data_IF_644874934842
#
_entry.id   IF_644874934842
#
_cell.length_a   1.000
_cell.length_b   1.000
_cell.length_c   1.000
_cell.angle_alpha   90.00
_cell.angle_beta   90.00
_cell.angle_gamma   90.00
#
_symmetry.space_group_name_H-M   'P 1'
#
loop_
_entity.id
_entity.type
_entity.pdbx_description
1 polymer ?
#
# COMPACT_ATOMS: atom_id res chain seq x y z
N UNK A 1 -16.24 16.30 -27.99
CA UNK A 1 -15.23 15.41 -26.76
C UNK A 1 -13.97 14.41 -27.53
N UNK A 2 -12.95 14.93 -27.78
CA UNK A 2 -11.92 14.14 -27.67
C UNK A 2 -11.70 13.18 -26.73
N UNK A 3 -11.90 11.87 -27.58
CA UNK A 3 -11.05 10.75 -26.73
C UNK A 3 -9.34 10.59 -27.26
N UNK A 4 -8.29 11.34 -26.32
CA UNK A 4 -7.28 11.02 -26.27
C UNK A 4 -6.62 9.78 -26.61
N UNK A 5 -6.92 8.76 -27.84
CA UNK A 5 -6.06 7.99 -27.70
C UNK A 5 -4.41 7.77 -28.10
N UNK A 6 -4.13 7.38 -27.02
CA UNK A 6 -2.66 7.58 -27.15
C UNK A 6 -1.93 6.19 -27.31
N UNK A 7 -1.49 6.22 -28.62
CA UNK A 7 -0.66 5.43 -29.56
C UNK A 7 0.51 5.04 -28.55
N UNK A 8 1.05 3.61 -28.07
CA UNK A 8 2.41 3.37 -27.65
C UNK A 8 2.79 3.20 -28.43
N UNK A 9 4.19 4.44 -28.83
CA UNK A 9 5.11 4.25 -30.10
C UNK A 9 6.13 3.62 -29.15
N UNK A 10 6.54 2.27 -30.13
CA UNK A 10 7.79 1.33 -29.69
C UNK A 10 8.97 2.20 -29.41
N UNK A 11 9.94 2.64 -28.31
CA UNK A 11 11.18 2.35 -27.94
C UNK A 11 11.87 1.42 -28.07
N UNK A 12 12.58 1.61 -29.24
CA UNK A 12 13.37 0.57 -29.48
C UNK A 12 15.08 0.51 -28.76
N UNK A 13 15.49 -0.29 -28.69
CA UNK A 13 16.01 -1.14 -27.15
C UNK A 13 17.47 -0.71 -27.94
N UNK A 14 18.65 0.15 -27.78
CA UNK A 14 19.76 0.64 -28.14
C UNK A 14 20.48 -0.33 -27.05
N UNK A 15 21.17 -1.44 -27.47
CA UNK A 15 22.39 -1.67 -26.44
C UNK A 15 23.19 -0.75 -25.92
N UNK A 16 23.62 -0.49 -25.28
CA UNK A 16 24.99 0.46 -24.65
C UNK A 16 24.98 -0.37 -23.22
N UNK A 17 26.13 -1.19 -22.89
CA UNK A 17 26.79 -1.95 -21.69
C UNK A 17 27.24 -0.38 -20.65
N UNK A 18 26.88 -0.59 -18.98
CA UNK A 18 27.67 -0.01 -18.25
C UNK A 18 27.15 -0.87 -17.33
N UNK A 19 27.98 -1.16 -16.65
CA UNK A 19 27.91 -1.61 -15.20
C UNK A 19 27.50 -0.82 -14.24
N UNK A 20 26.24 -0.81 -13.67
CA UNK A 20 25.70 -0.17 -12.90
C UNK A 20 25.12 -1.25 -11.65
N UNK A 21 25.38 -1.11 -10.68
CA UNK A 21 25.29 -2.31 -9.35
C UNK A 21 23.71 -2.34 -9.28
N UNK A 22 23.20 -3.65 -9.57
CA UNK A 22 21.70 -4.21 -9.86
C UNK A 22 21.25 -4.05 -8.47
N UNK A 23 20.91 -2.80 -8.21
CA UNK A 23 20.12 -2.44 -6.85
C UNK A 23 19.08 -3.52 -6.41
N UNK A 24 18.64 -3.70 -5.54
CA UNK A 24 17.59 -4.95 -5.15
C UNK A 24 16.01 -3.82 -5.31
N UNK A 25 15.61 -3.89 -6.58
CA UNK A 25 14.54 -3.55 -7.17
C UNK A 25 13.60 -4.85 -6.81
N UNK A 26 12.78 -4.78 -5.97
CA UNK A 26 11.88 -6.47 -5.70
C UNK A 26 11.42 -6.22 -7.18
N UNK A 27 11.23 -7.22 -7.44
CA UNK A 27 10.75 -8.22 -8.79
C UNK A 27 8.57 -7.49 -8.37
N UNK A 28 8.30 -7.64 -10.00
CA UNK A 28 6.60 -7.42 -9.74
C UNK A 28 6.02 -8.19 -9.12
N UNK A 29 5.91 -9.19 -8.74
CA UNK A 29 5.46 -10.33 -8.21
C UNK A 29 6.00 -10.35 -6.82
N UNK A 30 6.88 -9.58 -6.66
CA UNK A 30 7.14 -9.72 -4.75
C UNK A 30 6.15 -7.83 -4.69
N UNK A 31 6.19 -7.36 -5.15
CA UNK A 31 5.68 -6.41 -4.69
C UNK A 31 3.85 -6.72 -5.18
N UNK A 32 3.87 -7.77 -5.77
CA UNK A 32 2.24 -7.84 -5.22
C UNK A 32 1.99 -9.17 -4.43
N UNK A 33 2.54 -9.87 -4.14
CA UNK A 33 2.73 -10.69 -2.87
C UNK A 33 2.48 -9.61 -1.26
N UNK A 34 3.97 -8.68 -1.63
CA UNK A 34 3.59 -7.72 -0.25
C UNK A 34 1.99 -7.40 -0.39
N UNK A 35 1.55 -6.61 -0.96
CA UNK A 35 0.49 -5.88 -1.59
C UNK A 35 -0.54 -7.20 -0.77
N UNK A 36 -0.61 -8.48 -1.29
CA UNK A 36 -1.32 -9.67 -0.55
C UNK A 36 -1.41 -9.31 0.59
N UNK A 37 -0.21 -9.62 0.63
CA UNK A 37 -0.07 -9.93 2.45
C UNK A 37 -0.46 -8.46 3.28
N UNK A 38 0.19 -7.53 3.08
CA UNK A 38 -0.86 -6.53 3.57
C UNK A 38 -2.21 -6.05 3.74
N UNK A 39 -2.69 -6.95 2.46
CA UNK A 39 -4.82 -6.82 2.54
C UNK A 39 -4.95 -7.73 3.87
N UNK A 40 -4.16 -8.91 3.71
CA UNK A 40 -4.28 -10.22 4.77
C UNK A 40 -4.03 -9.94 5.89
N UNK A 41 -3.47 -8.81 6.09
CA UNK A 41 -2.62 -8.46 7.57
C UNK A 41 -4.25 -8.25 8.83
N UNK A 42 -3.93 -9.22 9.88
CA UNK A 42 -5.19 -8.44 10.51
C UNK A 42 -4.93 -7.16 11.70
N UNK A 43 -3.98 -6.45 11.37
CA UNK A 43 -3.28 -5.58 11.88
C UNK A 43 -4.70 -4.50 12.25
N UNK A 44 -4.73 -4.64 13.84
CA UNK A 44 -6.06 -3.75 14.26
C UNK A 44 -5.75 -2.47 14.02
N UNK A 45 -6.03 -1.94 13.40
CA UNK A 45 -6.22 -0.39 12.52
C UNK A 45 -8.05 0.23 12.77
N UNK A 46 -7.83 1.22 14.15
CA UNK A 46 -8.64 1.45 14.48
C UNK A 46 -9.51 2.59 13.37
N UNK A 47 -8.71 2.79 12.46
CA UNK A 47 -8.84 4.22 11.61
C UNK A 47 -10.11 3.44 10.25
N UNK A 48 -11.29 3.98 10.24
CA UNK A 48 -12.22 3.68 8.27
C UNK A 48 -11.49 3.58 7.70
N UNK A 49 -10.79 4.73 7.51
CA UNK A 49 -10.14 5.00 5.81
C UNK A 49 -9.27 3.78 5.80
N UNK A 50 -8.23 3.33 6.98
CA UNK A 50 -7.49 2.17 6.66
C UNK A 50 -8.31 1.15 6.27
N UNK A 51 -9.38 0.64 6.73
CA UNK A 51 -10.30 -0.45 6.53
C UNK A 51 -11.03 -0.11 5.39
N UNK A 52 -11.17 0.74 5.29
CA UNK A 52 -11.97 1.09 3.26
C UNK A 52 -10.75 0.49 2.52
N UNK A 53 -9.38 1.34 2.58
CA UNK A 53 -8.67 0.86 1.44
C UNK A 53 -7.84 -0.63 1.51
N UNK A 54 -7.76 -1.16 2.59
CA UNK A 54 -7.75 -2.44 2.45
C UNK A 54 -9.05 -3.65 2.26
N UNK A 55 -10.03 -3.34 2.14
CA UNK A 55 -11.54 -3.46 1.85
C UNK A 55 -11.20 -3.34 -0.10
N UNK A 56 -10.96 -2.33 -0.32
CA UNK A 56 -11.02 -2.02 -1.86
C UNK A 56 -10.15 -2.56 -2.51
N UNK A 57 -8.97 -2.79 -1.83
CA UNK A 57 -7.71 -3.61 -2.53
C UNK A 57 -8.21 -5.46 -2.28
N UNK A 58 -8.52 -5.44 -1.10
CA UNK A 58 -9.38 -6.92 -1.52
C UNK A 58 -10.34 -7.27 -3.09
N UNK A 59 -11.02 -6.07 -2.87
CA UNK A 59 -12.32 -6.14 -4.29
C UNK A 59 -11.61 -6.53 -5.26
N UNK A 60 -10.25 -5.53 -5.15
CA UNK A 60 -9.59 -5.51 -6.88
C UNK A 60 -8.87 -6.90 -7.01
N UNK A 61 -8.46 -7.79 -6.00
CA UNK A 61 -8.25 -9.00 -6.06
C UNK A 61 -9.03 -9.64 -6.31
N UNK A 62 -10.65 -10.35 -5.88
CA UNK A 62 -11.83 -10.90 -6.05
C UNK A 62 -11.99 -11.02 -7.44
N UNK A 63 -12.25 -9.42 -7.73
CA UNK A 63 -12.35 -8.89 -9.26
C UNK A 63 -11.48 -9.65 -10.17
N UNK A 64 -10.53 -9.83 -9.84
CA UNK A 64 -9.29 -10.30 -10.84
C UNK A 64 -9.38 -11.86 -10.81
N UNK A 65 -9.67 -12.49 -9.51
CA UNK A 65 -10.13 -14.05 -9.78
C UNK A 65 -11.39 -14.27 -10.58
N UNK A 66 -12.00 -13.85 -10.47
CA UNK A 66 -13.30 -13.83 -11.28
C UNK A 66 -12.88 -13.54 -13.08
N UNK A 67 -12.33 -12.37 -13.27
CA UNK A 67 -11.79 -12.62 -14.65
C UNK A 67 -10.76 -13.42 -15.03
N UNK A 68 -9.77 -13.70 -14.54
CA UNK A 68 -9.21 -15.39 -14.79
C UNK A 68 -10.16 -16.27 -14.81
N UNK A 69 -10.80 -17.05 -14.17
CA UNK A 69 -11.62 -17.77 -14.29
C UNK A 69 -12.72 -17.55 -15.78
N UNK A 70 -13.17 -16.47 -16.10
CA UNK A 70 -13.69 -16.46 -17.08
C UNK A 70 -13.14 -16.22 -18.17
N UNK A 71 -12.14 -15.48 -18.29
CA UNK A 71 -10.45 -16.18 -19.20
C UNK A 71 -10.34 -17.95 -20.02
N UNK A 72 -10.69 -18.58 -18.75
CA UNK A 72 -10.52 -19.98 -18.78
C UNK A 72 -11.58 -20.70 -19.37
N UNK A 73 -12.78 -20.12 -18.79
CA UNK A 73 -14.20 -20.78 -19.26
C UNK A 73 -14.28 -20.71 -20.59
N UNK A 74 -14.34 -19.57 -21.19
CA UNK A 74 -13.75 -19.23 -22.46
C UNK A 74 -13.16 -19.59 -23.35
N UNK A 75 -12.32 -19.35 -23.11
CA UNK A 75 -10.96 -20.37 -24.04
C UNK A 75 -11.63 -21.73 -23.73
N UNK A 76 -11.93 -22.58 -23.03
CA UNK A 76 -12.58 -24.09 -23.45
C UNK A 76 -13.59 -23.94 -24.15
N UNK A 77 -14.52 -23.22 -23.99
CA UNK A 77 -15.62 -22.79 -25.22
C UNK A 77 -15.47 -22.33 -26.39
N UNK A 78 -14.38 -21.16 -26.81
CA UNK A 78 -13.97 -21.36 -27.86
C UNK A 78 -13.50 -21.97 -28.84
N UNK A 79 -12.30 -23.01 -28.05
CA UNK A 79 -11.68 -24.38 -28.25
C UNK A 79 -12.91 -25.20 -29.18
N UNK A 80 -13.48 -25.68 -28.23
CA UNK A 80 -14.91 -26.29 -28.50
C UNK A 80 -15.71 -26.07 -29.51
N UNK A 81 -16.07 -24.96 -29.39
CA UNK A 81 -17.07 -24.17 -30.86
C UNK A 81 -16.20 -24.25 -31.92
N UNK A 82 -14.92 -23.88 -32.08
CA UNK A 82 -13.88 -23.66 -33.31
C UNK A 82 -13.94 -25.10 -33.73
N UNK A 83 -13.34 -25.95 -32.73
CA UNK A 83 -13.61 -27.65 -33.73
C UNK A 83 -14.42 -28.30 -34.04
N UNK A 84 -15.72 -27.92 -33.18
CA UNK A 84 -16.99 -28.32 -33.67
C UNK A 84 -17.30 -27.62 -35.31
N UNK A 85 -17.18 -26.42 -35.55
CA UNK A 85 -17.26 -25.76 -36.43
C UNK A 85 -16.35 -26.41 -37.88
N UNK A 86 -15.11 -26.50 -37.11
CA UNK A 86 -14.21 -26.58 -38.53
C UNK A 86 -14.00 -28.57 -38.69
N UNK A 87 -14.53 -29.04 -37.66
CA UNK A 87 -15.05 -30.46 -38.20
C UNK A 87 -16.41 -30.50 -39.11
N UNK A 88 -17.17 -29.63 -38.76
CA UNK A 88 -18.71 -29.49 -39.70
C UNK A 88 -18.12 -28.80 -41.20
N UNK A 89 -16.91 -27.99 -41.14
CA UNK A 89 -16.17 -27.33 -42.42
C UNK A 89 -15.45 -28.75 -43.08
N UNK A 90 -15.20 -29.91 -42.64
CA UNK A 90 -14.40 -30.56 -43.17
C UNK A 90 -14.97 -31.68 -44.30
N UNK A 91 -16.19 -31.62 -44.39
CA UNK A 91 -17.80 -31.95 -45.10
C UNK A 91 -17.09 -31.14 -46.38
N UNK A 92 -17.12 -29.81 -46.66
CA UNK A 92 -17.47 -29.07 -47.99
C UNK A 92 -15.88 -28.43 -48.38
N UNK A 93 -14.96 -28.92 -47.26
CA UNK A 93 -13.36 -28.33 -48.02
C UNK A 93 -12.53 -29.31 -46.98
N UNK A 94 -11.21 -29.56 -47.85
CA UNK A 94 -10.09 -30.13 -46.61
C UNK A 94 -9.59 -29.34 -45.40
N UNK A 95 -9.94 -30.05 -44.30
CA UNK A 95 -9.25 -29.61 -43.00
C UNK A 95 -8.42 -30.63 -42.79
N UNK A 96 -7.15 -29.82 -42.45
CA UNK A 96 -6.12 -31.01 -41.87
C UNK A 96 -6.52 -30.49 -39.89
N UNK A 97 -5.09 -31.33 -39.62
CA UNK A 97 -4.51 -31.16 -37.82
C UNK A 97 -4.44 -30.51 -37.59
N UNK A 98 -3.01 -29.54 -38.93
CA UNK A 98 -2.64 -28.35 -38.35
C UNK A 98 -3.47 -27.15 -38.26
N UNK A 99 -4.54 -27.37 -39.41
CA UNK A 99 -5.25 -25.75 -39.12
C UNK A 99 -5.88 -25.84 -37.76
N UNK A 100 -6.34 -26.81 -37.14
CA UNK A 100 -7.19 -27.33 -36.55
C UNK A 100 -5.87 -27.21 -35.00
N UNK A 101 -4.90 -27.42 -34.70
CA UNK A 101 -3.94 -27.16 -33.98
C UNK A 101 -3.64 -25.88 -34.23
N UNK A 102 -3.39 -25.07 -35.13
CA UNK A 102 -3.09 -23.26 -35.33
C UNK A 102 -4.18 -22.65 -34.47
N UNK A 103 -5.24 -23.01 -34.93
CA UNK A 103 -6.73 -22.51 -33.76
C UNK A 103 -6.63 -22.22 -32.75
N UNK A 104 -6.59 -24.06 -32.23
CA UNK A 104 -6.09 -23.79 -30.92
C UNK A 104 -5.46 -23.00 -30.43
N UNK A 105 -4.20 -23.27 -30.99
CA UNK A 105 -3.02 -22.61 -29.91
C UNK A 105 -3.31 -20.89 -30.41
N UNK A 106 -3.75 -20.83 -31.73
CA UNK A 106 -4.06 -18.64 -31.50
C UNK A 106 -4.93 -18.39 -30.44
N UNK A 107 -6.09 -19.51 -29.76
CA UNK A 107 -6.93 -19.14 -29.02
C UNK A 107 -6.37 -18.97 -27.60
N UNK A 108 -5.09 -20.01 -27.42
CA UNK A 108 -4.45 -20.53 -26.16
C UNK A 108 -3.76 -19.26 -25.74
N UNK A 109 -2.85 -18.76 -26.70
CA UNK A 109 -1.86 -17.79 -26.97
C UNK A 109 -2.68 -16.60 -26.46
N UNK A 110 -3.76 -15.58 -26.99
CA UNK A 110 -4.50 -14.62 -26.22
C UNK A 110 -5.06 -15.57 -25.37
N UNK A 111 -5.32 -16.14 -24.64
CA UNK A 111 -5.67 -16.87 -23.63
C UNK A 111 -4.63 -15.76 -22.15
N UNK A 112 -3.56 -16.33 -22.66
CA UNK A 112 -2.47 -16.08 -21.80
C UNK A 112 -1.78 -14.89 -21.81
N UNK A 113 -2.21 -13.95 -22.67
CA UNK A 113 -1.76 -12.93 -23.29
C UNK A 113 -2.67 -11.84 -22.70
N UNK A 114 -4.23 -12.07 -22.36
CA UNK A 114 -4.81 -11.60 -21.45
C UNK A 114 -4.74 -11.93 -19.90
N UNK A 115 -4.19 -13.02 -19.23
CA UNK A 115 -3.77 -13.51 -18.20
C UNK A 115 -3.15 -12.69 -17.85
N UNK A 116 -2.04 -12.30 -18.65
CA UNK A 116 -0.85 -11.09 -18.30
C UNK A 116 -0.89 -10.15 -18.48
N UNK A 117 -2.13 -9.39 -18.62
CA UNK A 117 -2.74 -8.17 -19.01
C UNK A 117 -3.69 -7.72 -17.74
N UNK A 118 -4.46 -9.07 -17.06
CA UNK A 118 -5.13 -8.89 -15.83
C UNK A 118 -4.07 -8.48 -14.81
N UNK A 119 -2.82 -9.25 -14.38
CA UNK A 119 -1.80 -9.37 -13.72
C UNK A 119 -1.35 -7.79 -13.49
N UNK A 120 -1.15 -7.65 -14.84
CA UNK A 120 -0.68 -5.99 -15.21
C UNK A 120 -1.43 -4.77 -14.61
N UNK A 121 -2.67 -4.94 -14.96
CA UNK A 121 -3.59 -3.97 -14.57
C UNK A 121 -3.84 -4.30 -13.02
N UNK A 122 -4.13 -5.12 -12.60
CA UNK A 122 -4.25 -5.62 -10.97
C UNK A 122 -3.21 -4.97 -10.09
N UNK A 123 -1.96 -5.61 -10.69
CA UNK A 123 -0.54 -4.52 -9.80
C UNK A 123 -0.67 -2.88 -9.80
N UNK A 124 -0.80 -2.43 -11.36
CA UNK A 124 -0.91 -1.45 -11.40
C UNK A 124 -1.67 -0.48 -10.25
N UNK A 125 -3.12 -1.02 -9.83
CA UNK A 125 -4.55 -0.63 -9.58
C UNK A 125 -4.35 -0.80 -7.40
N UNK A 126 -3.17 -1.77 -7.58
CA UNK A 126 -2.85 -2.19 -5.86
C UNK A 126 -1.81 -1.24 -5.65
N UNK A 127 -1.10 -0.98 -6.92
CA UNK A 127 0.42 -0.02 -6.12
C UNK A 127 0.08 1.49 -6.30
N UNK A 128 -1.41 1.67 -6.88
CA UNK A 128 -1.90 3.12 -6.92
C UNK A 128 -2.71 3.18 -5.31
N UNK A 129 -3.32 2.53 -5.44
CA UNK A 129 -4.36 2.34 -4.18
C UNK A 129 -3.47 2.67 -3.05
N UNK A 130 -2.60 1.76 -2.56
CA UNK A 130 -1.00 1.72 -2.09
C UNK A 130 -0.39 2.94 -1.83
N UNK A 131 -0.59 3.71 -2.83
CA UNK A 131 0.46 4.69 -2.91
C UNK A 131 -0.52 6.19 -2.79
N UNK A 132 -1.67 6.12 -2.40
CA UNK A 132 -3.05 6.73 -2.21
C UNK A 132 -3.67 7.08 -0.90
N UNK A 133 -3.31 5.97 -0.38
CA UNK A 133 -3.52 5.15 1.16
C UNK A 133 -2.07 5.85 2.17
N UNK A 134 -1.13 5.06 1.56
CA UNK A 134 0.46 5.19 2.43
C UNK A 134 0.94 6.78 2.66
N UNK A 135 -0.09 7.57 1.40
CA UNK A 135 0.56 9.30 1.73
C UNK A 135 0.15 10.04 2.97
N UNK A 136 -1.39 9.79 3.54
CA UNK A 136 -1.70 10.08 4.10
C UNK A 136 -1.30 9.81 5.46
N UNK A 137 -0.12 10.30 5.85
CA UNK A 137 0.57 9.80 7.11
C UNK A 137 -0.70 10.56 8.65
N UNK A 138 -0.95 9.14 9.46
CA UNK A 138 -1.89 9.43 10.20
C UNK A 138 -1.68 10.99 11.06
N UNK A 139 -3.04 11.58 10.56
CA UNK A 139 -2.99 13.16 11.22
C UNK A 139 -2.23 13.19 12.92
N UNK A 140 -1.36 13.68 13.22
CA UNK A 140 -1.03 13.72 14.09
C UNK A 140 -1.82 14.37 15.58
N UNK A 141 -2.62 13.29 15.84
CA UNK A 141 -3.24 13.67 16.86
C UNK A 141 -2.79 13.79 18.58
N UNK A 142 -3.69 15.92 19.02
CA UNK A 142 -2.86 15.80 20.27
C UNK A 142 -3.22 14.84 21.21
N UNK A 143 -2.64 14.65 22.23
CA UNK A 143 -3.19 14.07 23.52
C UNK A 143 -4.55 14.66 24.38
N UNK A 144 -5.45 14.16 24.54
CA UNK A 144 -6.72 14.59 25.19
C UNK A 144 -6.59 15.01 26.90
N UNK A 145 -7.28 16.09 26.83
CA UNK A 145 -7.13 16.77 28.12
C UNK A 145 -6.63 16.08 29.06
N UNK A 146 -7.66 14.85 29.26
CA UNK A 146 -7.21 14.25 30.65
C UNK A 146 -5.81 13.17 30.31
N UNK A 147 -5.29 12.56 29.78
CA UNK A 147 -3.92 12.16 28.86
C UNK A 147 -3.26 14.07 29.44
N UNK A 148 -2.74 14.77 29.03
CA UNK A 148 -2.43 15.89 29.30
C UNK A 148 -2.30 16.35 30.39
N UNK A 149 -2.91 16.09 31.30
CA UNK A 149 -3.48 16.85 32.86
C UNK A 149 -2.34 15.47 33.65
N UNK A 150 -2.71 14.08 32.98
CA UNK A 150 -2.18 13.37 34.22
C UNK A 150 -0.80 13.17 33.74
N UNK A 151 -0.03 12.88 32.90
CA UNK A 151 1.11 13.88 32.68
C UNK A 151 1.91 15.04 33.43
N UNK A 152 1.02 15.94 33.18
CA UNK A 152 1.14 17.64 33.64
C UNK A 152 1.31 17.43 35.09
N UNK A 153 0.81 16.67 35.67
CA UNK A 153 0.40 16.74 37.36
C UNK A 153 1.66 16.26 37.38
N UNK A 154 2.03 14.70 37.18
CA UNK A 154 3.27 14.15 37.32
C UNK A 154 4.87 15.13 37.42
N UNK A 155 4.52 15.87 36.28
CA UNK A 155 6.01 16.81 35.33
C UNK A 155 5.87 18.08 36.90
N UNK A 156 4.96 18.83 36.83
CA UNK A 156 4.81 19.53 38.24
C UNK A 156 5.20 19.19 39.49
N UNK A 157 4.83 18.38 40.11
CA UNK A 157 4.99 17.38 41.40
C UNK A 157 6.67 17.00 41.02
N UNK A 158 7.23 16.69 40.25
CA UNK A 158 8.92 16.62 40.20
C UNK A 158 9.87 17.57 39.38
N UNK A 159 8.98 18.55 39.11
CA UNK A 159 9.53 20.23 38.89
C UNK A 159 11.40 19.79 38.87
N UNK A 160 11.80 19.55 40.29
CA UNK A 160 13.55 19.59 40.13
C UNK A 160 14.25 18.27 39.49
N UNK A 161 13.18 17.56 39.44
CA UNK A 161 14.08 16.68 38.71
C UNK A 161 12.79 15.45 37.46
N UNK A 162 12.27 16.43 36.90
CA UNK A 162 11.47 15.71 35.63
C UNK A 162 11.69 15.13 34.87
N UNK A 163 12.26 13.59 34.99
CA UNK A 163 13.09 12.72 34.54
C UNK A 163 12.20 11.14 35.46
N UNK A 164 10.86 10.60 34.53
CA UNK A 164 10.44 9.75 35.38
C UNK A 164 11.26 8.60 34.81
N UNK A 165 11.22 7.14 36.06
CA UNK A 165 12.64 6.01 35.16
C UNK A 165 11.66 5.05 34.83
N UNK A 166 12.51 4.15 34.19
CA UNK A 166 11.52 3.27 33.42
C UNK A 166 9.95 2.80 33.94
N UNK A 167 10.19 2.03 35.28
CA UNK A 167 9.39 1.51 35.53
C UNK A 167 7.82 2.76 35.70
N UNK A 168 8.14 3.92 36.04
CA UNK A 168 7.18 5.19 35.90
C UNK A 168 6.69 5.83 34.64
N UNK A 169 7.81 5.21 33.63
CA UNK A 169 7.48 5.72 32.44
C UNK A 169 6.34 4.77 31.84
N UNK A 170 6.19 3.37 32.35
CA UNK A 170 5.32 2.23 31.92
C UNK A 170 4.00 2.17 32.87
N UNK A 171 4.01 2.61 34.14
CA UNK A 171 2.74 3.02 34.61
C UNK A 171 1.89 3.95 34.23
N UNK A 172 2.37 5.18 33.91
CA UNK A 172 2.20 6.56 32.98
C UNK A 172 1.77 6.07 31.93
N UNK A 173 2.31 5.28 31.05
CA UNK A 173 1.76 4.42 29.73
C UNK A 173 0.90 3.82 29.96
N UNK A 174 0.45 3.08 30.63
CA UNK A 174 -0.24 1.99 31.01
C UNK A 174 -1.88 3.32 31.62
N UNK A 175 -1.45 4.13 32.68
CA UNK A 175 -2.89 4.81 32.79
C UNK A 175 -3.38 5.87 32.14
N UNK A 176 -2.69 6.49 30.78
CA UNK A 176 -2.83 7.11 29.72
C UNK A 176 -3.10 6.12 28.78
N UNK A 177 -3.02 5.26 28.41
CA UNK A 177 -3.50 4.33 27.16
C UNK A 177 -2.55 4.76 26.40
N UNK A 178 -1.29 4.93 26.24
CA UNK A 178 -0.53 5.48 25.03
C UNK A 178 1.08 4.65 25.52
N UNK A 179 1.64 4.68 24.13
CA UNK A 179 3.24 3.88 24.48
C UNK A 179 4.18 4.66 25.08
N UNK A 180 5.32 3.31 25.96
CA UNK A 180 6.37 3.89 26.64
C UNK A 180 7.23 5.18 25.79
N UNK A 181 7.17 5.02 24.37
CA UNK A 181 7.89 6.12 23.69
C UNK A 181 6.71 7.03 23.58
N UNK A 182 5.87 7.32 23.74
CA UNK A 182 5.18 8.43 23.52
C UNK A 182 5.26 9.55 25.14
N UNK A 183 5.32 8.73 25.99
CA UNK A 183 5.72 9.24 27.24
C UNK A 183 7.10 9.88 27.42
N UNK A 184 7.75 8.92 26.75
CA UNK A 184 9.41 9.34 26.62
C UNK A 184 9.30 10.39 26.01
N UNK A 185 9.05 10.97 24.81
CA UNK A 185 8.70 11.63 23.94
C UNK A 185 8.33 13.35 24.74
N UNK A 186 6.82 13.21 25.03
CA UNK A 186 6.39 13.64 26.05
C UNK A 186 6.76 14.92 26.77
N UNK A 187 7.89 13.82 27.99
CA UNK A 187 8.53 14.66 29.01
C UNK A 187 9.88 15.28 28.24
N UNK A 188 10.45 14.55 27.60
CA UNK A 188 11.54 15.34 26.78
C UNK A 188 11.38 16.72 25.69
N UNK A 189 10.39 16.70 25.31
CA UNK A 189 9.51 17.99 24.86
C UNK A 189 8.74 19.14 25.90
N UNK A 190 8.37 18.88 26.82
CA UNK A 190 7.96 19.45 28.10
C UNK A 190 9.39 19.97 28.95
N UNK A 191 10.49 19.16 29.02
CA UNK A 191 11.24 19.78 29.44
C UNK A 191 12.09 20.81 28.43
N UNK A 192 11.90 20.81 27.35
CA UNK A 192 12.46 21.69 26.77
C UNK A 192 11.45 23.01 26.76
N UNK A 193 10.41 23.31 25.91
CA UNK A 193 9.30 24.22 25.99
C UNK A 193 9.49 24.48 28.01
N UNK A 194 9.41 23.74 28.99
CA UNK A 194 9.52 24.76 30.47
C UNK A 194 10.86 25.58 30.20
N UNK A 195 11.92 24.62 29.81
CA UNK A 195 13.32 25.74 30.06
C UNK A 195 13.72 26.95 29.20
N UNK A 196 12.53 26.79 27.52
CA UNK A 196 12.52 28.04 27.26
C UNK A 196 11.19 29.11 27.51
N UNK A 197 10.32 28.57 27.96
CA UNK A 197 9.97 29.80 28.71
C UNK A 197 10.40 29.87 30.21
N UNK A 198 11.05 29.75 30.66
CA UNK A 198 11.95 30.14 31.77
C UNK A 198 12.83 31.36 31.32
N UNK A 199 13.69 30.97 30.60
CA UNK A 199 14.44 32.18 29.95
C UNK A 199 13.68 32.80 29.11
N UNK A 200 12.70 33.20 28.57
CA UNK A 200 12.00 34.10 28.32
C UNK A 200 11.48 34.82 29.22
N UNK A 201 10.90 34.23 30.19
CA UNK A 201 10.64 35.56 31.34
C UNK A 201 11.63 35.81 32.29
N UNK A 202 12.94 34.87 32.49
CA UNK A 202 14.06 35.79 32.86
C UNK A 202 14.44 36.99 32.08
N UNK A 203 14.64 36.75 30.80
CA UNK A 203 15.12 38.02 29.98
C UNK A 203 13.90 39.25 29.76
N UNK A 204 12.56 39.08 29.84
CA UNK A 204 11.63 40.06 29.75
C UNK A 204 11.87 40.72 31.17
N UNK A 205 11.88 40.49 32.45
CA UNK A 205 12.31 41.13 33.85
C UNK A 205 13.58 41.62 33.58
N UNK A 206 14.66 41.17 32.81
CA UNK A 206 15.83 41.96 32.75
C UNK A 206 15.87 42.93 32.19
N UNK A 207 14.52 43.47 31.29
CA UNK A 207 14.46 44.21 29.96
C UNK A 207 13.57 45.44 30.84
N UNK A 208 12.48 45.05 31.70
CA UNK A 208 11.82 46.11 32.22
C UNK A 208 12.54 46.93 33.63
N UNK A 209 13.76 46.90 34.01
CA UNK A 209 14.47 46.70 34.75
C UNK A 209 15.73 48.46 34.36
N UNK A 210 15.62 48.60 33.03
CA UNK A 210 16.82 49.57 32.45
C UNK A 210 15.58 50.97 31.53
#
# INVERSE_FOLDING_TARGET
MELLIVQSHGAKNKLRGDNVEDSLIPSVEQKMAECRDYCLSEELTDETEDKQLKQRMREVIENSINIENDIANNTINCIQIGRQLLLHHSEIRPITSTDLNFFESSIRISAHIWDAEVRDAVCSQLLLLKALGIGKRKKRQNFSNKITNILNNYFINHLSKPYPDEQTKLALAEQCGITLAQVSNWFGNKRIRYRKAQNKATKAALVDDK
#
